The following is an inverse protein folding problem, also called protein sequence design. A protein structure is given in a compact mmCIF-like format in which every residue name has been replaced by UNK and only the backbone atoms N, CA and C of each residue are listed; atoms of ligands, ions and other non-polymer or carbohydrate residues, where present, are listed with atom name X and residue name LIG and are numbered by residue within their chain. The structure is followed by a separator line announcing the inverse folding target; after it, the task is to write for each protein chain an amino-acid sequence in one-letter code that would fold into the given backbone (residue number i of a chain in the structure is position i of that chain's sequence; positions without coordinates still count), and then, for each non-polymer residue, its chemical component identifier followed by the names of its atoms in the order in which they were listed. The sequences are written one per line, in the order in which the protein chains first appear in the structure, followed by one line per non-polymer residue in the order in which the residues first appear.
data_IF_030886622618
#
_entry.id   IF_030886622618
#
_cell.length_a   1.000
_cell.length_b   1.000
_cell.length_c   1.000
_cell.angle_alpha   90.00
_cell.angle_beta   90.00
_cell.angle_gamma   90.00
#
_symmetry.space_group_name_H-M   'P 1'
#
loop_
_entity.id
_entity.type
_entity.pdbx_description
1 polymer ?
#
# COMPACT_ATOMS: atom_id res chain seq x y z
N UNK A 1 10.13 -18.98 1.20
CA UNK A 1 10.11 -17.10 1.45
C UNK A 1 8.51 -16.64 1.87
N UNK A 2 7.94 -16.29 3.03
CA UNK A 2 6.65 -16.21 3.15
C UNK A 2 6.57 -14.67 3.31
N UNK A 3 7.58 -13.66 3.12
CA UNK A 3 7.49 -12.21 3.59
C UNK A 3 6.45 -11.59 2.81
N UNK A 4 6.29 -12.32 1.35
CA UNK A 4 5.16 -11.90 0.69
C UNK A 4 4.03 -11.79 0.88
N UNK A 5 3.49 -12.82 2.02
CA UNK A 5 2.16 -13.32 2.55
C UNK A 5 1.61 -12.28 3.23
N UNK A 6 0.62 -11.65 3.42
CA UNK A 6 0.08 -10.28 4.69
C UNK A 6 0.15 -10.97 5.56
N UNK A 7 0.46 -10.35 6.74
CA UNK A 7 0.04 -11.23 8.06
C UNK A 7 -1.52 -10.57 8.40
N UNK A 8 -2.26 -11.29 8.69
CA UNK A 8 -3.70 -11.14 8.77
C UNK A 8 -3.82 -10.43 10.22
N UNK A 9 -2.96 -11.32 11.76
CA UNK A 9 -3.33 -10.61 12.59
C UNK A 9 -2.17 -9.53 12.99
N UNK A 10 -1.59 -8.84 11.81
CA UNK A 10 -1.12 -7.44 11.84
C UNK A 10 -1.75 -6.46 11.33
N UNK A 11 -2.89 -6.91 10.10
CA UNK A 11 -3.74 -6.12 10.00
C UNK A 11 -4.89 -5.87 10.68
N UNK A 12 -5.03 -7.11 11.79
CA UNK A 12 -6.21 -6.55 13.06
C UNK A 12 -5.19 -6.15 14.20
N UNK A 13 -4.22 -5.45 14.06
CA UNK A 13 -3.47 -5.28 15.19
C UNK A 13 -3.50 -6.05 16.57
N UNK A 14 -3.28 -7.36 16.51
CA UNK A 14 -3.04 -8.54 17.19
C UNK A 14 -2.01 -9.43 16.83
N UNK A 15 -0.65 -8.65 16.40
CA UNK A 15 0.20 -9.39 15.69
C UNK A 15 1.51 -9.37 16.69
N UNK A 16 1.95 -10.17 17.54
CA UNK A 16 2.66 -10.55 18.81
C UNK A 16 4.29 -10.54 18.11
N UNK A 17 4.00 -10.76 17.14
CA UNK A 17 5.70 -11.48 16.29
C UNK A 17 6.55 -10.63 16.26
N UNK A 18 5.88 -8.91 15.77
CA UNK A 18 6.75 -7.71 15.48
C UNK A 18 7.37 -7.39 14.51
N UNK A 19 8.72 -7.09 14.57
CA UNK A 19 9.74 -7.73 13.28
C UNK A 19 10.12 -8.81 12.63
N UNK A 20 9.75 -9.74 13.64
CA UNK A 20 10.25 -11.31 13.62
C UNK A 20 8.76 -12.46 13.10
N UNK A 21 7.87 -11.54 12.64
CA UNK A 21 7.10 -12.34 11.96
C UNK A 21 7.33 -12.52 10.24
N UNK A 22 6.80 -13.92 9.97
CA UNK A 22 7.27 -14.67 8.71
C UNK A 22 6.63 -14.18 7.59
N UNK A 23 5.68 -13.30 7.74
CA UNK A 23 4.47 -12.77 7.31
C UNK A 23 4.70 -11.42 6.92
N UNK A 24 4.60 -11.05 5.76
CA UNK A 24 4.28 -9.41 5.69
C UNK A 24 3.35 -8.38 6.94
N UNK A 25 4.26 -7.66 7.40
CA UNK A 25 4.02 -6.73 8.56
C UNK A 25 4.08 -5.41 7.42
N UNK A 26 4.16 -5.14 6.26
CA UNK A 26 4.21 -3.78 4.93
C UNK A 26 2.61 -3.58 5.20
N UNK A 27 1.84 -2.64 5.60
CA UNK A 27 0.65 -2.51 5.60
C UNK A 27 0.69 -1.51 4.16
N UNK A 28 0.41 -2.52 3.16
CA UNK A 28 0.48 -2.25 1.74
C UNK A 28 -0.47 -1.05 1.29
N UNK A 29 0.14 0.07 2.19
CA UNK A 29 -0.24 1.49 1.00
C UNK A 29 1.13 1.70 0.64
N UNK A 30 1.21 0.75 -0.09
CA UNK A 30 2.49 1.07 -1.45
C UNK A 30 1.14 1.29 -2.51
N UNK A 31 0.26 0.39 -2.52
CA UNK A 31 -0.90 0.86 -3.90
C UNK A 31 -0.83 2.05 -3.23
N UNK A 32 -0.87 3.21 -2.30
CA UNK A 32 -1.85 4.49 -1.75
C UNK A 32 -0.18 5.23 -2.32
N UNK A 33 1.08 4.32 -2.11
CA UNK A 33 2.33 5.55 -3.07
C UNK A 33 2.43 5.01 -3.89
N UNK A 34 1.98 4.10 -4.76
CA UNK A 34 2.13 3.45 -6.27
C UNK A 34 1.66 5.43 -7.14
N UNK A 35 2.47 5.38 -7.95
CA UNK A 35 1.88 6.79 -8.57
C UNK A 35 1.11 6.38 -9.61
N UNK A 36 0.12 7.31 -9.89
CA UNK A 36 -0.99 6.97 -10.06
C UNK A 36 -0.85 7.01 -11.83
N UNK A 37 -0.57 5.76 -12.61
CA UNK A 37 -0.22 5.99 -13.89
C UNK A 37 -1.26 6.33 -14.89
N UNK A 38 -2.39 6.94 -14.15
CA UNK A 38 -3.51 7.36 -15.37
C UNK A 38 -3.64 9.19 -14.52
N UNK A 39 -2.98 9.04 -13.28
CA UNK A 39 -3.09 10.75 -13.05
C UNK A 39 -1.79 11.27 -14.09
N UNK A 40 -0.45 10.77 -14.04
CA UNK A 40 0.37 10.61 -15.01
C UNK A 40 0.27 11.36 -15.98
N UNK A 41 -0.98 10.71 -16.78
CA UNK A 41 -1.26 10.34 -17.87
C UNK A 41 -2.70 11.76 -18.08
N UNK A 42 -2.80 12.42 -16.84
CA UNK A 42 -4.44 13.45 -17.08
C UNK A 42 -5.21 13.04 -17.17
N UNK A 43 -5.70 11.61 -17.12
CA UNK A 43 -7.05 10.62 -17.61
C UNK A 43 -7.30 9.83 -16.26
N UNK A 44 -7.04 10.48 -14.98
CA UNK A 44 -7.44 9.90 -13.80
C UNK A 44 -8.54 10.28 -13.37
N UNK A 45 -9.82 9.25 -13.54
CA UNK A 45 -11.69 9.45 -13.50
C UNK A 45 -11.56 9.41 -12.09
N UNK A 46 -10.71 8.86 -11.07
CA UNK A 46 -10.83 9.10 -9.53
C UNK A 46 -10.36 10.20 -8.41
N UNK A 47 -9.99 10.80 -9.19
CA UNK A 47 -9.73 12.59 -9.04
C UNK A 47 -8.87 12.17 -7.23
N UNK A 48 -9.36 12.95 -5.89
CA UNK A 48 -8.59 12.78 -4.76
C UNK A 48 -8.54 11.46 -4.08
N UNK A 49 -10.13 10.92 -4.65
CA UNK A 49 -10.46 9.92 -4.23
C UNK A 49 -9.86 8.73 -4.94
N UNK A 50 -8.41 8.50 -5.61
CA UNK A 50 -8.00 7.44 -6.46
C UNK A 50 -7.25 6.88 -5.51
N UNK A 51 -7.23 5.29 -5.24
CA UNK A 51 -6.20 4.09 -4.71
C UNK A 51 -4.98 4.34 -5.01
N UNK A 52 -4.57 5.42 -5.79
CA UNK A 52 -3.15 5.49 -6.03
C UNK A 52 -2.83 7.01 -5.89
N UNK A 53 -1.04 7.36 -5.77
CA UNK A 53 -0.79 8.37 -5.79
C UNK A 53 -0.89 9.48 -6.53
N UNK A 54 -1.83 10.53 -6.30
CA UNK A 54 -1.12 11.40 -7.43
C UNK A 54 -0.56 12.38 -6.95
N UNK A 55 1.22 11.92 -7.22
CA UNK A 55 2.42 13.34 -7.25
C UNK A 55 2.17 14.35 -8.35
N UNK A 56 1.85 15.48 -8.32
CA UNK A 56 2.17 16.84 -8.94
C UNK A 56 3.85 17.12 -8.84
N UNK A 57 4.41 16.47 -9.57
CA UNK A 57 5.59 17.96 -9.77
C UNK A 57 5.35 19.02 -9.31
N UNK A 58 6.28 19.79 -8.36
CA UNK A 58 6.02 21.53 -8.48
C UNK A 58 6.73 21.93 -9.71
#
# INVERSE_FOLDING_TARGET
DLAHVPCKFFKQGACQAGSSCPFSHTMDSTVDTAPCKYFQKGNCKFGLKCALAHILPD
#
